data_IF_293867466148
#
_entry.id   IF_293867466148
#
_cell.length_a   1.000
_cell.length_b   1.000
_cell.length_c   1.000
_cell.angle_alpha   90.00
_cell.angle_beta   90.00
_cell.angle_gamma   90.00
#
_symmetry.space_group_name_H-M   'P 1'
#
loop_
_entity.id
_entity.type
_entity.pdbx_description
1 polymer ?
#
# COMPACT_ATOMS: atom_id res chain seq x y z
N UNK A 1 12.02 -17.25 19.40
CA UNK A 1 12.19 -15.25 19.72
C UNK A 1 11.40 -15.12 19.11
N UNK A 2 10.95 -13.64 20.01
CA UNK A 2 9.44 -12.67 19.22
C UNK A 2 10.16 -11.63 19.94
N UNK A 3 9.99 -10.42 19.21
CA UNK A 3 9.89 -8.80 19.34
C UNK A 3 9.08 -8.66 20.70
N UNK A 4 9.98 -8.35 21.91
CA UNK A 4 9.20 -7.55 23.40
C UNK A 4 8.40 -6.54 22.67
N UNK A 5 7.23 -6.33 23.22
CA UNK A 5 6.70 -5.25 23.01
C UNK A 5 6.23 -4.82 21.54
N UNK A 6 6.16 -5.30 20.73
CA UNK A 6 5.64 -5.76 19.43
C UNK A 6 3.98 -5.51 19.30
N UNK A 7 3.90 -4.01 18.88
CA UNK A 7 1.82 -4.26 18.52
C UNK A 7 2.09 -4.36 17.17
N UNK A 8 1.28 -5.74 16.95
CA UNK A 8 0.65 -5.20 15.84
C UNK A 8 -0.86 -4.94 15.75
N UNK A 9 -1.20 -4.40 14.46
CA UNK A 9 -2.79 -4.28 14.01
C UNK A 9 -2.91 -4.28 12.72
N UNK A 10 -4.00 -4.46 11.96
CA UNK A 10 -4.23 -4.56 10.85
C UNK A 10 -4.81 -3.47 9.74
N UNK A 11 -4.46 -3.03 8.50
CA UNK A 11 -4.82 -2.02 7.87
C UNK A 11 -5.24 -2.06 6.45
N UNK A 12 -5.42 -0.76 5.48
CA UNK A 12 -6.06 -1.08 4.66
C UNK A 12 -4.90 -1.35 3.06
N UNK A 13 -3.80 -0.88 3.35
CA UNK A 13 -2.67 -1.58 1.84
C UNK A 13 -1.66 -1.60 3.16
N UNK A 14 -0.93 -2.65 2.96
CA UNK A 14 0.49 -3.60 3.27
C UNK A 14 1.51 -3.15 3.43
N UNK A 15 1.87 -1.98 2.00
CA UNK A 15 3.27 -1.31 2.62
C UNK A 15 2.83 -0.25 3.77
N UNK A 16 1.53 0.50 3.62
CA UNK A 16 1.32 1.44 4.99
C UNK A 16 1.21 0.79 6.10
N UNK A 17 0.54 -0.19 6.03
CA UNK A 17 0.01 -0.94 7.32
C UNK A 17 1.37 -1.38 7.84
N UNK A 18 2.56 -1.96 7.33
CA UNK A 18 3.69 -2.50 8.19
C UNK A 18 4.72 -1.27 8.28
N UNK A 19 4.64 0.29 7.46
CA UNK A 19 5.26 1.48 8.00
C UNK A 19 4.43 1.76 9.18
N UNK A 20 2.97 1.57 9.34
CA UNK A 20 2.56 2.29 10.75
C UNK A 20 2.90 1.24 11.76
N UNK A 21 3.35 -0.20 11.66
CA UNK A 21 3.20 -0.77 12.63
C UNK A 21 5.10 -0.79 13.12
N UNK A 22 5.70 -0.31 12.19
CA UNK A 22 7.19 0.11 12.69
C UNK A 22 7.32 1.19 13.14
N UNK A 23 6.34 2.67 12.84
CA UNK A 23 6.41 3.58 13.47
C UNK A 23 5.64 3.51 15.06
N UNK A 24 5.38 2.70 15.12
CA UNK A 24 4.63 2.23 16.71
C UNK A 24 5.38 1.42 17.53
N UNK A 25 6.24 0.81 16.60
CA UNK A 25 7.24 -0.37 17.32
C UNK A 25 8.69 0.70 18.06
N UNK A 26 8.64 1.85 17.09
CA UNK A 26 10.04 2.58 17.57
C UNK A 26 9.12 3.89 17.95
N UNK A 27 7.83 3.45 18.51
CA UNK A 27 7.67 4.87 19.13
C UNK A 27 7.68 6.79 18.20
N UNK A 28 7.64 6.69 16.84
CA UNK A 28 7.42 7.63 16.18
C UNK A 28 5.89 8.17 16.50
N UNK A 29 4.82 7.22 16.42
CA UNK A 29 3.27 7.98 16.38
C UNK A 29 2.69 8.27 15.36
N UNK A 30 2.99 7.73 14.03
CA UNK A 30 2.19 7.99 12.64
C UNK A 30 1.04 6.98 12.82
N UNK A 31 0.43 7.42 12.26
CA UNK A 31 -1.12 6.46 11.65
C UNK A 31 -0.83 6.18 10.47
N UNK A 32 -1.52 5.33 10.20
CA UNK A 32 -1.48 4.55 8.25
C UNK A 32 -1.72 5.71 7.46
N UNK A 33 -2.28 6.63 7.40
CA UNK A 33 -2.70 7.82 6.56
C UNK A 33 -1.64 8.62 6.86
N UNK A 34 -0.80 9.06 7.83
CA UNK A 34 0.33 9.94 8.10
C UNK A 34 1.64 9.14 7.47
N UNK A 35 2.04 7.82 7.35
CA UNK A 35 3.05 7.18 6.79
C UNK A 35 2.52 7.36 5.39
N UNK A 36 1.49 6.58 4.57
CA UNK A 36 1.25 6.80 3.77
C UNK A 36 1.05 8.41 2.91
N UNK A 37 0.99 9.02 3.49
CA UNK A 37 1.47 10.68 3.00
C UNK A 37 2.79 10.85 3.48
N UNK A 38 3.53 10.67 4.17
CA UNK A 38 5.20 10.47 4.07
C UNK A 38 5.97 9.80 3.19
N UNK A 39 5.18 8.57 3.19
CA UNK A 39 5.66 7.89 2.01
C UNK A 39 5.82 8.08 0.38
N UNK A 40 5.00 9.59 0.44
CA UNK A 40 4.08 10.28 -0.96
C UNK A 40 3.71 9.14 -1.83
N UNK A 41 2.56 8.42 -0.97
CA UNK A 41 2.19 7.38 -1.41
C UNK A 41 1.01 7.43 -2.74
N UNK A 42 0.11 8.32 -2.99
CA UNK A 42 -0.40 8.55 -4.20
C UNK A 42 0.72 8.65 -5.50
N UNK A 43 0.03 7.55 -6.51
CA UNK A 43 0.65 7.31 -7.79
C UNK A 43 -0.62 6.67 -8.55
N UNK A 44 0.57 6.80 -9.90
CA UNK A 44 -0.24 6.29 -10.68
C UNK A 44 0.72 5.16 -11.89
N UNK A 45 0.84 3.98 -11.74
CA UNK A 45 1.56 3.24 -12.70
C UNK A 45 0.83 1.92 -13.42
N UNK A 46 0.67 2.40 -14.69
CA UNK A 46 0.75 1.47 -15.59
C UNK A 46 1.36 0.49 -16.51
N UNK A 47 1.17 -0.75 -16.07
CA UNK A 47 1.73 -1.86 -16.66
C UNK A 47 0.70 -3.01 -17.71
N UNK A 48 1.66 -3.06 -19.23
CA UNK A 48 1.15 -4.17 -19.66
C UNK A 48 1.68 -6.03 -19.45
N UNK A 49 1.78 -6.40 -18.01
CA UNK A 49 2.17 -7.52 -18.51
C UNK A 49 2.11 -8.43 -19.73
N UNK A 50 3.30 -9.34 -20.15
CA UNK A 50 2.74 -10.06 -21.52
C UNK A 50 2.08 -11.42 -21.16
N UNK A 51 1.72 -11.28 -20.04
CA UNK A 51 0.39 -12.37 -19.64
C UNK A 51 -0.44 -11.58 -18.56
N UNK A 52 -1.73 -12.94 -18.47
CA UNK A 52 -2.77 -11.84 -17.47
C UNK A 52 -2.67 -11.85 -16.08
N UNK A 53 -3.08 -10.70 -15.85
CA UNK A 53 -3.62 -9.60 -16.72
C UNK A 53 -2.87 -8.65 -17.56
N UNK A 54 -3.39 -8.72 -18.82
CA UNK A 54 -2.46 -7.84 -19.94
C UNK A 54 -2.50 -6.76 -19.77
N UNK A 55 -3.55 -6.05 -18.37
CA UNK A 55 -3.20 -4.82 -17.90
C UNK A 55 -3.22 -4.07 -16.48
N UNK A 56 -2.38 -3.95 -16.27
CA UNK A 56 -2.42 -3.78 -14.50
C UNK A 56 -2.35 -2.28 -14.27
N UNK A 57 -3.11 -1.40 -13.39
CA UNK A 57 -2.78 -0.40 -12.62
C UNK A 57 -2.36 -0.15 -11.22
N UNK A 58 -1.30 -0.02 -10.49
CA UNK A 58 -0.82 0.30 -9.39
C UNK A 58 -1.18 1.72 -8.79
N UNK A 59 -2.19 2.24 -8.06
CA UNK A 59 -2.15 3.55 -7.46
C UNK A 59 -0.78 4.11 -6.49
N UNK A 60 -0.31 3.31 -6.27
CA UNK A 60 1.50 3.40 -5.38
C UNK A 60 2.28 3.94 -6.03
N UNK A 61 2.97 4.13 -5.70
CA UNK A 61 4.85 4.22 -6.24
C UNK A 61 5.18 2.47 -5.77
N UNK A 62 6.17 2.06 -6.43
CA UNK A 62 6.74 1.43 -6.22
C UNK A 62 8.33 1.32 -5.01
N UNK A 63 8.34 2.93 -4.84
CA UNK A 63 9.22 2.89 -4.04
C UNK A 63 8.79 3.47 -2.52
N UNK A 64 7.40 3.43 -2.30
CA UNK A 64 6.87 3.80 -0.99
C UNK A 64 7.54 3.59 0.09
N UNK A 65 7.68 2.35 0.67
CA UNK A 65 8.36 1.79 1.63
C UNK A 65 10.32 2.67 2.23
N UNK A 66 10.94 2.75 0.97
CA UNK A 66 11.60 3.36 0.69
C UNK A 66 11.64 4.74 0.85
N UNK A 67 10.68 5.71 0.58
CA UNK A 67 9.84 7.00 0.55
C UNK A 67 10.02 7.49 2.15
N UNK A 68 9.12 6.55 2.80
CA UNK A 68 8.69 6.63 4.15
C UNK A 68 9.84 6.95 4.86
N UNK A 69 11.06 6.46 4.44
CA UNK A 69 12.51 6.46 5.49
C UNK A 69 13.10 8.34 4.96
N UNK A 70 13.32 8.06 3.58
CA UNK A 70 14.17 9.35 2.58
C UNK A 70 13.45 10.39 3.09
N UNK A 71 12.20 10.75 3.23
CA UNK A 71 11.52 11.88 3.68
C UNK A 71 11.75 12.40 4.66
N UNK A 72 11.17 11.67 6.19
CA UNK A 72 11.76 12.21 7.43
C UNK A 72 13.04 12.44 7.80
N UNK A 73 14.24 11.75 6.78
CA UNK A 73 15.77 11.63 6.94
C UNK A 73 15.89 10.15 8.15
N UNK A 74 15.21 9.20 8.14
CA UNK A 74 15.54 7.59 9.21
C UNK A 74 16.31 7.32 8.12
N UNK A 75 17.11 6.89 8.91
CA UNK A 75 18.19 6.02 8.22
C UNK A 75 17.79 4.55 7.90
N UNK A 76 18.26 3.80 6.87
CA UNK A 76 18.28 2.37 6.72
C UNK A 76 18.61 1.83 5.88
N UNK A 77 18.63 0.55 5.93
CA UNK A 77 19.67 -0.66 5.23
C UNK A 77 18.51 -1.22 4.72
N UNK A 78 18.47 -0.98 3.01
CA UNK A 78 17.62 -1.82 2.40
C UNK A 78 18.54 -2.90 1.37
N UNK A 79 18.48 -4.16 1.46
CA UNK A 79 19.54 -4.91 0.70
C UNK A 79 18.38 -6.09 -0.10
N UNK A 80 19.50 -6.17 -0.92
CA UNK A 80 18.18 -7.14 -1.67
C UNK A 80 19.60 -8.13 -3.02
N UNK A 81 19.27 -8.74 -3.22
CA UNK A 81 20.04 -9.54 -4.70
C UNK A 81 20.81 -11.04 -3.57
N UNK A 82 20.90 -11.24 -1.97
CA UNK A 82 21.59 -11.74 -1.36
C UNK A 82 21.53 -13.82 -1.68
N UNK A 83 21.44 -14.78 -1.46
CA UNK A 83 21.19 -15.88 -1.17
C UNK A 83 20.33 -15.62 0.18
N UNK A 84 19.71 -16.64 0.28
CA UNK A 84 18.59 -17.08 1.04
C UNK A 84 19.21 -17.30 2.34
N UNK A 85 20.32 -17.90 2.75
CA UNK A 85 21.08 -18.12 3.98
C UNK A 85 21.48 -17.23 4.16
N UNK A 86 22.15 -16.28 3.46
CA UNK A 86 23.12 -14.84 3.98
C UNK A 86 21.78 -13.84 4.30
N UNK A 87 20.87 -13.71 3.85
CA UNK A 87 19.54 -12.93 3.58
C UNK A 87 18.97 -13.10 5.30
N UNK A 88 18.69 -14.43 5.57
CA UNK A 88 18.38 -15.11 7.06
C UNK A 88 19.29 -14.84 7.71
N UNK A 89 20.25 -15.05 7.66
CA UNK A 89 21.31 -14.42 8.83
C UNK A 89 21.29 -13.39 9.49
N UNK A 90 21.42 -12.42 8.40
CA UNK A 90 21.26 -10.65 8.62
C UNK A 90 20.03 -10.52 9.30
N UNK A 91 18.86 -10.70 9.11
CA UNK A 91 17.78 -10.72 9.36
C UNK A 91 17.70 -10.99 10.79
N UNK A 92 17.59 -12.55 11.28
CA UNK A 92 17.99 -12.89 12.40
C UNK A 92 18.74 -11.89 13.42
N UNK A 93 20.27 -11.57 13.00
CA UNK A 93 20.84 -10.79 13.83
C UNK A 93 19.81 -9.12 13.67
N UNK A 94 19.23 -8.39 13.08
CA UNK A 94 18.46 -7.70 13.43
C UNK A 94 16.84 -7.82 14.26
N UNK A 95 16.33 -9.12 14.23
CA UNK A 95 15.17 -9.21 14.85
C UNK A 95 16.13 -9.28 16.66
N UNK A 96 17.20 -10.14 16.42
CA UNK A 96 17.72 -10.05 18.07
C UNK A 96 17.86 -8.73 18.16
N UNK A 97 18.47 -8.04 17.42
CA UNK A 97 18.99 -6.66 17.97
C UNK A 97 17.24 -6.45 18.67
N UNK A 98 16.31 -6.54 17.99
CA UNK A 98 15.27 -5.89 18.18
C UNK A 98 14.43 -5.34 17.64
N UNK A 99 14.75 -5.21 16.35
CA UNK A 99 14.05 -4.16 15.11
C UNK A 99 13.72 -5.32 14.19
N UNK A 100 11.69 -4.96 13.91
CA UNK A 100 11.46 -5.66 13.16
C UNK A 100 11.98 -5.63 11.69
N UNK A 101 11.93 -6.46 10.52
CA UNK A 101 12.34 -6.56 9.54
C UNK A 101 11.27 -6.31 8.91
N UNK A 102 11.31 -5.46 7.44
CA UNK A 102 10.02 -5.33 6.42
C UNK A 102 10.71 -6.04 5.36
N UNK A 103 9.73 -7.38 5.16
CA UNK A 103 10.20 -8.26 3.76
C UNK A 103 9.34 -8.04 2.67
N UNK A 104 9.50 -8.02 1.83
CA UNK A 104 9.25 -7.98 0.44
C UNK A 104 9.02 -9.77 -0.71
N UNK A 105 7.60 -10.10 0.01
CA UNK A 105 7.04 -11.31 -0.41
C UNK A 105 6.34 -11.61 -1.57
N UNK A 106 6.45 -12.82 -2.10
CA UNK A 106 4.97 -13.08 -2.93
C UNK A 106 3.91 -13.97 -2.01
N UNK A 107 2.87 -13.55 -2.43
CA UNK A 107 1.30 -13.80 -1.10
C UNK A 107 1.14 -15.10 -1.66
N UNK A 108 1.29 -16.06 -2.94
CA UNK A 108 1.30 -17.16 -3.38
C UNK A 108 1.99 -18.44 -2.55
N UNK A 109 3.18 -17.99 -2.14
CA UNK A 109 3.82 -18.87 -0.86
C UNK A 109 3.42 -18.41 0.81
N UNK A 110 2.58 -17.69 1.12
CA UNK A 110 2.69 -17.21 2.21
C UNK A 110 0.88 -18.36 2.90
N UNK A 111 1.30 -19.71 3.11
CA UNK A 111 0.33 -20.40 3.29
C UNK A 111 -1.05 -19.80 4.03
N UNK A 112 -1.24 -19.07 4.59
CA UNK A 112 -2.13 -18.25 5.51
C UNK A 112 -3.00 -17.90 4.71
N UNK A 113 -2.52 -17.64 3.42
CA UNK A 113 -4.00 -16.64 2.47
C UNK A 113 -4.68 -18.16 2.13
N UNK A 114 -4.23 -18.74 1.58
CA UNK A 114 -4.37 -20.84 1.07
C UNK A 114 -4.84 -20.01 -0.39
N UNK A 115 -4.15 -19.44 -1.51
CA UNK A 115 -4.49 -18.38 -2.77
C UNK A 115 -3.47 -19.59 -3.70
N UNK A 116 -3.86 -19.64 -4.93
CA UNK A 116 -2.85 -20.09 -6.03
C UNK A 116 -2.57 -18.92 -6.91
N UNK A 117 -2.53 -17.79 -6.71
CA UNK A 117 -2.27 -16.42 -7.20
C UNK A 117 -0.98 -15.56 -6.58
N UNK A 118 -0.13 -15.64 -7.87
CA UNK A 118 1.09 -14.72 -7.63
C UNK A 118 0.54 -13.04 -7.44
N UNK A 119 1.17 -12.82 -6.19
CA UNK A 119 1.05 -11.49 -6.34
C UNK A 119 1.80 -10.39 -5.12
N UNK A 120 3.15 -10.10 -6.09
CA UNK A 120 4.13 -9.75 -5.55
C UNK A 120 4.68 -7.84 -6.15
N UNK A 121 5.05 -7.13 -5.64
CA UNK A 121 5.75 -7.71 -3.51
C UNK A 121 4.04 -7.23 -3.65
N UNK A 122 4.41 -8.05 -1.87
CA UNK A 122 3.38 -7.87 -0.87
C UNK A 122 4.30 -7.92 0.23
N UNK A 123 4.09 -6.47 1.21
CA UNK A 123 5.29 -6.13 2.22
C UNK A 123 4.47 -6.38 4.19
N UNK A 124 5.52 -7.08 4.27
CA UNK A 124 5.18 -7.69 6.15
C UNK A 124 6.28 -7.29 6.62
N UNK A 125 6.10 -7.49 8.38
CA UNK A 125 7.10 -7.14 8.83
C UNK A 125 7.43 -8.72 9.49
N UNK A 126 9.10 -9.46 9.35
CA UNK A 126 8.99 -10.16 10.56
C UNK A 126 9.68 -9.66 11.74
N UNK A 127 8.53 -9.96 13.11
CA UNK A 127 8.51 -10.28 14.14
C UNK A 127 9.40 -10.90 15.29
N UNK A 128 10.17 -11.92 14.99
CA UNK A 128 10.46 -13.16 15.45
C UNK A 128 11.07 -14.20 14.67
N UNK A 129 11.35 -15.07 15.44
CA UNK A 129 11.12 -16.69 14.54
C UNK A 129 11.67 -18.04 16.03
N UNK A 130 11.27 -19.13 15.51
CA UNK A 130 11.77 -20.11 16.08
C UNK A 130 12.14 -21.27 14.97
N UNK A 131 13.30 -21.84 15.13
CA UNK A 131 13.59 -22.58 14.27
C UNK A 131 13.69 -24.45 14.74
N UNK A 132 13.21 -24.21 16.23
CA UNK A 132 13.03 -25.63 16.41
C UNK A 132 11.68 -26.11 16.71
N UNK A 133 10.65 -24.67 16.39
CA UNK A 133 9.15 -24.88 16.44
C UNK A 133 9.20 -26.64 15.44
N UNK A 134 7.94 -26.93 15.14
CA UNK A 134 7.57 -28.25 14.25
C UNK A 134 6.53 -26.99 13.53
N UNK A 135 7.01 -26.77 11.95
CA UNK A 135 5.86 -25.80 10.82
C UNK A 135 4.88 -26.82 10.19
N UNK A 136 4.91 -27.60 11.04
CA UNK A 136 3.58 -28.70 10.11
C UNK A 136 2.41 -28.15 11.09
N UNK A 137 2.71 -27.19 12.02
CA UNK A 137 1.39 -26.83 12.99
C UNK A 137 1.09 -25.69 12.10
N UNK A 138 1.81 -24.54 11.99
CA UNK A 138 1.68 -23.13 10.75
C UNK A 138 0.28 -23.72 10.22
N UNK A 139 -1.00 -22.60 9.74
CA UNK A 139 -2.06 -22.35 8.71
C UNK A 139 -1.64 -22.46 8.00
N UNK A 140 -1.56 -23.93 7.51
CA UNK A 140 -2.36 -24.10 5.69
C UNK A 140 -0.69 -24.86 5.53
N UNK A 141 0.18 -25.59 6.74
CA UNK A 141 1.53 -25.63 6.37
C UNK A 141 1.54 -27.13 5.22
N UNK A 142 2.65 -26.83 4.42
CA UNK A 142 2.60 -28.14 3.47
C UNK A 142 2.93 -29.27 4.78
N UNK A 143 2.35 -30.55 4.63
CA UNK A 143 3.27 -31.36 5.89
C UNK A 143 4.50 -32.03 5.84
N UNK A 144 5.56 -31.46 4.71
CA UNK A 144 6.74 -31.63 4.53
C UNK A 144 8.04 -30.23 4.96
N UNK A 145 6.77 -28.99 5.56
CA UNK A 145 7.29 -28.25 5.81
C UNK A 145 8.53 -28.15 6.89
N UNK A 146 8.75 -28.73 7.75
CA UNK A 146 9.61 -29.15 8.44
C UNK A 146 9.71 -28.41 9.89
N UNK A 147 10.77 -27.54 10.20
CA UNK A 147 11.10 -26.93 11.76
C UNK A 147 11.32 -25.45 10.79
N UNK A 148 10.93 -24.62 11.43
CA UNK A 148 11.28 -23.14 11.45
C UNK A 148 10.13 -22.39 11.59
N UNK A 149 9.46 -21.80 12.22
CA UNK A 149 8.41 -20.58 12.53
C UNK A 149 8.99 -19.02 12.19
N UNK A 150 8.67 -18.51 11.44
CA UNK A 150 8.57 -16.84 11.30
C UNK A 150 7.11 -16.61 11.61
N UNK A 151 7.02 -15.56 12.80
CA UNK A 151 5.71 -14.57 13.01
C UNK A 151 5.92 -13.49 12.14
N UNK A 152 4.78 -13.63 11.69
CA UNK A 152 4.48 -12.13 10.43
C UNK A 152 3.89 -11.31 11.06
N UNK A 153 4.16 -9.53 10.71
CA UNK A 153 2.72 -8.83 10.84
C UNK A 153 2.58 -8.68 9.70
N UNK A 154 1.11 -9.22 9.22
CA UNK A 154 0.65 -8.66 7.74
C UNK A 154 -0.62 -8.00 8.18
N UNK A 155 -0.45 -6.93 6.88
CA UNK A 155 -2.09 -6.05 7.43
C UNK A 155 -3.20 -6.67 7.33
N UNK A 156 -3.40 -8.10 6.36
CA UNK A 156 -4.73 -8.34 6.52
C UNK A 156 -5.36 -8.95 7.19
N UNK A 157 -4.68 -9.39 8.43
CA UNK A 157 -5.08 -10.20 9.55
C UNK A 157 -5.13 -9.49 10.78
N UNK A 158 -6.07 -9.88 11.45
CA UNK A 158 -5.68 -9.37 12.80
C UNK A 158 -4.93 -9.58 14.06
N UNK A 159 -4.26 -10.39 13.83
CA UNK A 159 -3.06 -10.98 14.70
C UNK A 159 -1.86 -11.82 13.46
N UNK A 160 -1.06 -11.60 14.16
CA UNK A 160 0.66 -12.05 13.71
C UNK A 160 0.29 -13.42 13.26
N UNK A 161 0.87 -14.19 11.97
CA UNK A 161 0.50 -14.93 11.55
C UNK A 161 1.90 -16.32 11.56
N UNK A 162 1.71 -17.50 12.11
CA UNK A 162 2.89 -17.94 11.96
C UNK A 162 3.23 -18.42 10.47
N UNK A 163 4.16 -18.57 10.08
CA UNK A 163 4.95 -18.95 8.62
C UNK A 163 5.82 -19.86 8.58
N UNK A 164 5.72 -20.70 8.07
CA UNK A 164 6.89 -21.66 8.14
C UNK A 164 8.27 -21.23 7.45
N UNK A 165 9.60 -21.67 7.79
CA UNK A 165 10.55 -20.86 7.29
C UNK A 165 10.97 -20.95 5.83
N UNK A 166 10.76 -22.05 5.43
CA UNK A 166 10.80 -22.79 4.45
C UNK A 166 9.51 -22.52 3.06
N UNK A 167 8.36 -22.20 3.48
CA UNK A 167 7.40 -21.04 2.64
C UNK A 167 7.78 -19.86 2.97
N UNK A 168 8.36 -19.18 3.50
CA UNK A 168 9.50 -17.79 3.41
C UNK A 168 10.48 -17.60 2.52
N UNK A 169 11.46 -18.84 2.43
CA UNK A 169 12.27 -19.10 1.53
C UNK A 169 11.68 -18.61 0.01
N UNK A 170 10.87 -19.49 0.29
CA UNK A 170 10.03 -19.51 -1.59
C UNK A 170 9.60 -18.00 -1.39
N UNK A 171 8.94 -17.54 -0.90
CA UNK A 171 7.88 -16.38 -1.04
C UNK A 171 9.06 -14.92 -0.98
N UNK A 172 10.57 -15.03 -0.18
CA UNK A 172 11.12 -14.22 -0.71
C UNK A 172 12.03 -14.28 -1.68
N UNK A 173 11.99 -15.15 -2.26
CA UNK A 173 12.80 -15.61 -3.39
C UNK A 173 12.33 -15.27 -4.98
N UNK A 174 10.81 -15.49 -4.90
CA UNK A 174 9.90 -15.62 -6.21
C UNK A 174 10.39 -14.73 -6.86
N UNK A 175 10.12 -14.91 -8.00
CA UNK A 175 10.57 -14.21 -9.81
C UNK A 175 9.14 -14.39 -10.77
N UNK A 176 7.86 -14.24 -10.00
CA UNK A 176 6.74 -14.84 -10.61
C UNK A 176 6.21 -13.79 -11.05
N UNK A 177 6.29 -12.49 -10.17
CA UNK A 177 5.68 -11.17 -10.75
C UNK A 177 6.77 -10.20 -10.92
N UNK A 178 7.69 -10.48 -10.53
CA UNK A 178 8.80 -9.46 -10.56
C UNK A 178 10.32 -10.12 -9.43
N UNK A 179 11.37 -10.20 -10.07
CA UNK A 179 12.60 -10.73 -9.15
C UNK A 179 12.02 -10.01 -7.47
N UNK A 180 12.12 -10.46 -6.41
CA UNK A 180 12.06 -10.27 -5.09
C UNK A 180 13.11 -10.29 -4.30
N UNK A 181 14.42 -11.36 -5.08
CA UNK A 181 15.71 -11.39 -4.64
C UNK A 181 15.90 -10.93 -3.17
N UNK A 182 15.16 -11.65 -2.44
CA UNK A 182 15.44 -11.77 -0.86
C UNK A 182 15.53 -10.50 -0.36
N UNK A 183 14.50 -8.98 -0.88
CA UNK A 183 14.80 -8.15 -0.75
C UNK A 183 13.83 -7.68 0.64
N UNK A 184 15.00 -6.88 2.10
CA UNK A 184 14.88 -6.21 3.10
C UNK A 184 14.82 -5.27 3.48
N UNK A 185 13.90 -4.54 4.16
CA UNK A 185 14.41 -2.84 4.51
C UNK A 185 14.46 -3.04 6.16
N UNK A 186 15.07 -2.34 6.53
CA UNK A 186 15.18 -2.44 8.42
C UNK A 186 16.06 -0.79 8.61
N UNK A 187 14.88 -0.18 9.48
CA UNK A 187 15.01 1.06 9.92
C UNK A 187 16.57 1.10 10.83
N UNK A 188 17.37 1.75 10.39
CA UNK A 188 18.23 2.12 11.64
C UNK A 188 17.93 2.77 12.87
N UNK A 189 18.52 2.44 14.08
CA UNK A 189 18.10 3.07 15.20
C UNK A 189 19.07 4.54 15.40
N UNK A 190 18.26 6.17 15.09
CA UNK A 190 18.65 7.30 15.70
C UNK A 190 17.02 7.78 15.99
N UNK A 191 17.12 8.96 17.07
CA UNK A 191 16.04 9.14 17.90
C UNK A 191 15.02 10.36 17.22
N UNK A 192 14.31 10.36 18.33
CA UNK A 192 12.94 10.89 17.81
C UNK A 192 12.59 11.99 16.22
N UNK A 193 11.83 11.54 15.28
CA UNK A 193 11.80 12.47 14.35
C UNK A 193 10.93 13.12 15.28
N UNK A 194 11.70 14.55 15.70
CA UNK A 194 11.56 16.22 15.97
C UNK A 194 10.02 16.33 14.91
N UNK A 195 9.12 16.23 15.51
CA UNK A 195 8.03 17.01 14.45
C UNK A 195 8.16 18.73 14.79
N UNK A 196 8.97 18.90 14.44
CA UNK A 196 9.41 20.57 14.10
C UNK A 196 8.48 21.06 13.01
N UNK A 197 7.10 22.06 13.20
CA UNK A 197 6.07 22.22 12.95
C UNK A 197 7.12 23.45 11.67
N UNK A 198 6.79 22.38 9.94
CA UNK A 198 7.49 23.26 9.19
C UNK A 198 7.79 24.24 9.11
N UNK A 199 9.08 25.16 10.30
CA UNK A 199 9.21 26.91 9.74
C UNK A 199 9.17 26.71 8.20
N UNK A 200 8.15 27.70 7.53
CA UNK A 200 8.65 28.53 6.12
C UNK A 200 9.62 28.91 6.16
N UNK A 201 10.86 28.16 5.93
CA UNK A 201 11.65 29.42 5.17
C UNK A 201 12.64 28.41 4.07
N UNK A 202 12.43 29.10 2.59
CA UNK A 202 12.50 30.22 2.37
C UNK A 202 12.33 29.73 0.79
N UNK A 203 12.57 31.45 0.49
CA UNK A 203 11.94 31.77 -0.56
C UNK A 203 12.31 30.99 -2.51
N UNK A 204 11.28 31.48 -3.27
CA UNK A 204 11.79 30.75 -4.63
C UNK A 204 12.29 31.68 -4.91
N UNK A 205 13.42 31.27 -6.18
CA UNK A 205 14.81 32.59 -6.54
C UNK A 205 13.89 32.97 -7.69
N UNK A 206 14.66 33.93 -7.06
CA UNK A 206 14.37 35.25 -8.16
C UNK A 206 14.45 35.37 -9.51
N UNK A 207 13.44 35.12 -10.31
CA UNK A 207 13.65 35.16 -11.67
C UNK A 207 12.92 34.81 -12.36
N UNK A 208 11.28 34.73 -12.02
CA UNK A 208 9.70 34.33 -12.73
C UNK A 208 9.08 36.11 -12.56
N UNK A 209 9.16 36.57 -13.97
CA UNK A 209 7.99 37.85 -13.52
C UNK A 209 6.82 37.11 -14.13
N UNK A 210 5.79 37.95 -12.96
CA UNK A 210 4.62 37.51 -12.58
C UNK A 210 3.90 38.45 -13.41
N UNK A 211 2.46 37.60 -13.97
CA UNK A 211 0.90 37.95 -14.30
C UNK A 211 0.48 37.55 -12.88
N UNK A 212 -0.11 38.58 -12.15
CA UNK A 212 -1.00 38.12 -11.38
C UNK A 212 -2.43 38.40 -11.58
N UNK A 213 -3.08 37.32 -11.80
CA UNK A 213 -4.41 37.68 -11.83
C UNK A 213 -5.03 37.74 -10.60
N UNK A 214 -5.77 39.10 -9.99
CA UNK A 214 -6.23 38.96 -8.79
C UNK A 214 -7.69 38.19 -8.53
N UNK A 215 -7.66 37.15 -7.72
CA UNK A 215 -9.19 36.26 -7.58
C UNK A 215 -9.96 37.18 -6.28
N UNK A 216 -10.95 37.83 -6.85
CA UNK A 216 -12.00 38.46 -6.23
C UNK A 216 -12.34 37.05 -5.13
N UNK A 217 -12.81 37.71 -3.82
CA UNK A 217 -13.21 37.42 -2.52
C UNK A 217 -15.08 37.35 -3.39
N UNK A 218 -15.33 36.32 -3.13
CA UNK A 218 -16.92 35.50 -2.85
C UNK A 218 -17.12 35.64 -1.48
N UNK A 219 -18.70 35.50 -1.14
CA UNK A 219 -18.88 36.02 0.41
C UNK A 219 -19.02 34.33 0.93
N UNK A 220 -19.00 34.21 1.62
CA UNK A 220 -18.76 33.03 2.91
C UNK A 220 -20.69 32.85 3.25
N UNK A 221 -20.95 31.13 2.86
CA UNK A 221 -21.98 30.49 3.26
C UNK A 221 -21.69 29.48 4.14
N UNK A 222 -22.36 29.22 5.27
CA UNK A 222 -21.91 27.88 6.43
C UNK A 222 -22.76 26.86 5.64
N UNK A 223 -21.64 25.60 6.09
CA UNK A 223 -22.65 24.39 5.17
C UNK A 223 -23.70 23.91 6.16
N UNK A 224 -24.61 23.40 5.05
CA UNK A 224 -25.59 22.47 6.00
C UNK A 224 -25.11 21.34 6.65
N UNK A 225 -25.76 20.89 7.63
CA UNK A 225 -25.88 19.76 8.35
C UNK A 225 -26.62 18.35 7.35
N UNK A 226 -25.65 17.37 6.94
CA UNK A 226 -26.34 16.14 6.48
C UNK A 226 -25.90 14.95 7.29
N UNK A 227 -27.25 14.41 8.68
CA UNK A 227 -27.09 13.35 8.71
C UNK A 227 -27.35 12.42 7.60
N UNK A 228 -25.98 11.64 7.15
CA UNK A 228 -26.18 10.49 5.92
C UNK A 228 -25.00 9.31 6.41
N UNK A 229 -25.75 7.88 6.39
CA UNK A 229 -25.07 6.35 6.54
C UNK A 229 -23.59 7.17 5.70
N UNK A 230 -23.00 7.05 6.09
CA UNK A 230 -21.35 6.45 5.32
C UNK A 230 -21.51 5.38 4.19
N UNK A 231 -21.52 5.50 3.39
CA UNK A 231 -20.84 4.54 2.52
C UNK A 231 -19.69 3.13 2.69
N UNK A 232 -19.63 2.36 2.91
CA UNK A 232 -18.70 1.60 2.87
C UNK A 232 -18.27 0.46 1.79
N UNK A 233 -16.63 2.02 1.68
CA UNK A 233 -15.84 1.26 0.53
C UNK A 233 -14.79 0.42 1.40
N UNK A 234 -15.19 -0.85 1.38
CA UNK A 234 -14.82 -1.74 1.12
C UNK A 234 -14.01 -2.13 0.26
N UNK A 235 -12.45 -2.08 -0.38
CA UNK A 235 -11.64 -2.57 -1.44
C UNK A 235 -11.93 -3.76 -1.29
N UNK A 236 -12.03 -4.35 -2.79
CA UNK A 236 -12.69 -5.28 -3.19
C UNK A 236 -11.35 -6.94 -2.43
N UNK A 237 -12.23 -6.82 -1.20
CA UNK A 237 -12.03 -8.85 -0.42
C UNK A 237 -12.56 -9.50 -1.75
N UNK A 238 -11.89 -10.42 -2.08
CA UNK A 238 -12.07 -11.76 -2.81
C UNK A 238 -13.11 -12.32 -2.45
N UNK A 239 -14.26 -12.58 -3.02
CA UNK A 239 -15.08 -13.58 -2.31
C UNK A 239 -14.46 -14.86 -2.75
N UNK A 240 -14.42 -15.79 -2.07
CA UNK A 240 -14.31 -17.26 -2.88
C UNK A 240 -15.16 -17.74 -3.42
N UNK A 241 -15.68 -17.94 -4.98
CA UNK A 241 -16.97 -18.43 -5.20
C UNK A 241 -16.91 -20.16 -4.54
N UNK A 242 -18.12 -20.73 -4.13
CA UNK A 242 -18.28 -22.43 -4.04
C UNK A 242 -17.55 -23.00 -4.74
N UNK A 243 -16.88 -24.46 -4.26
CA UNK A 243 -16.95 -25.33 -5.14
C UNK A 243 -17.86 -26.15 -5.95
N UNK A 244 -17.71 -26.30 -7.24
CA UNK A 244 -18.70 -27.39 -7.77
C UNK A 244 -19.48 -27.15 -8.93
N UNK A 245 -18.65 -26.86 -9.96
CA UNK A 245 -20.04 -27.38 -11.21
C UNK A 245 -18.57 -26.90 -12.68
N UNK A 246 -18.16 -27.83 -12.89
CA UNK A 246 -17.57 -27.76 -14.64
C UNK A 246 -18.34 -27.28 -15.70
N UNK A 247 -18.25 -26.15 -16.14
CA UNK A 247 -19.09 -25.97 -17.33
C UNK A 247 -17.92 -25.97 -18.30
N UNK A 248 -18.01 -26.53 -19.15
CA UNK A 248 -17.25 -26.59 -20.77
C UNK A 248 -17.33 -25.37 -21.70
N UNK A 249 -16.82 -24.60 -21.70
CA UNK A 249 -16.80 -23.71 -22.73
C UNK A 249 -16.44 -24.20 -24.04
N UNK A 250 -17.19 -24.02 -25.29
CA UNK A 250 -17.37 -24.41 -26.25
C UNK A 250 -17.65 -22.99 -27.13
N UNK A 251 -16.37 -22.22 -27.91
CA UNK A 251 -16.47 -21.51 -28.46
C UNK A 251 -16.91 -21.52 -29.57
N UNK A 252 -17.86 -20.57 -30.25
CA UNK A 252 -18.65 -20.89 -31.60
C UNK A 252 -17.84 -19.41 -31.95
N UNK A 253 -17.31 -19.68 -33.06
CA UNK A 253 -16.06 -18.68 -34.35
C UNK A 253 -17.03 -18.62 -35.53
N UNK A 254 -17.91 -17.90 -35.46
CA UNK A 254 -18.87 -17.07 -36.36
C UNK A 254 -18.72 -15.72 -35.97
N UNK A 255 -18.19 -15.32 -37.12
CA UNK A 255 -17.49 -13.97 -37.19
C UNK A 255 -18.35 -12.47 -37.48
N UNK A 256 -18.13 -11.74 -36.92
CA UNK A 256 -18.64 -10.17 -37.92
C UNK A 256 -17.87 -8.52 -37.24
N UNK A 257 -16.93 -8.20 -37.37
CA UNK A 257 -16.80 -7.26 -37.07
C UNK A 257 -17.67 -6.16 -37.13
N UNK A 258 -17.50 -4.95 -35.89
CA UNK A 258 -18.47 -4.14 -35.75
C UNK A 258 -17.68 -2.97 -34.43
N UNK A 259 -16.95 -2.09 -35.21
CA UNK A 259 -15.81 -0.70 -34.23
C UNK A 259 -17.33 0.11 -34.12
N UNK A 260 -17.49 0.19 -32.46
CA UNK A 260 -18.27 1.59 -32.20
C UNK A 260 -17.10 2.85 -32.56
N UNK A 261 -18.38 3.93 -33.44
CA UNK A 261 -18.03 5.13 -33.52
C UNK A 261 -18.65 5.69 -32.44
N UNK A 262 -18.34 6.74 -31.74
CA UNK A 262 -19.20 7.66 -30.91
C UNK A 262 -18.85 8.92 -30.84
N UNK A 263 -20.42 9.28 -31.17
CA UNK A 263 -20.31 11.05 -31.40
C UNK A 263 -20.95 11.33 -30.38
N UNK A 264 -20.07 12.22 -29.25
CA UNK A 264 -20.50 13.09 -28.49
C UNK A 264 -21.42 14.09 -28.57
N UNK A 265 -22.53 14.35 -28.08
CA UNK A 265 -23.48 15.16 -27.89
C UNK A 265 -23.15 16.47 -27.30
N UNK A 266 -22.84 17.37 -27.42
CA UNK A 266 -22.05 18.67 -26.34
C UNK A 266 -23.38 19.39 -25.81
N UNK A 267 -24.25 19.09 -24.94
CA UNK A 267 -25.56 20.19 -24.35
C UNK A 267 -24.26 20.94 -23.84
N UNK A 268 -24.47 22.48 -24.55
CA UNK A 268 -24.05 23.83 -23.62
C UNK A 268 -25.18 23.61 -23.08
N UNK A 269 -25.20 24.25 -21.70
CA UNK A 269 -26.13 24.66 -20.64
C UNK A 269 -26.06 26.27 -20.73
N UNK A 270 -26.73 27.20 -21.50
CA UNK A 270 -26.59 28.72 -21.67
C UNK A 270 -26.82 29.32 -20.20
N UNK A 271 -26.16 29.82 -19.36
CA UNK A 271 -26.63 31.08 -18.37
C UNK A 271 -26.96 32.26 -19.08
N UNK A 272 -28.41 32.79 -19.13
CA UNK A 272 -29.11 33.62 -18.93
C UNK A 272 -29.07 34.71 -17.87
N UNK A 273 -28.80 35.77 -17.80
CA UNK A 273 -28.65 36.53 -16.73
C UNK A 273 -29.65 37.67 -16.93
N UNK A 274 -30.26 37.35 -15.48
CA UNK A 274 -31.70 38.75 -14.97
C UNK A 274 -31.40 39.78 -14.43
N UNK A 275 -30.74 40.90 -15.63
CA UNK A 275 -30.87 42.04 -14.73
C UNK A 275 -31.76 42.66 -14.07
N UNK A 276 -32.17 43.00 -12.72
CA UNK A 276 -32.92 43.66 -12.38
C UNK A 276 -32.54 44.73 -11.47
N UNK A 277 -32.62 45.91 -12.45
CA UNK A 277 -33.12 47.65 -11.97
C UNK A 277 -33.47 48.47 -10.88
N UNK A 278 -33.45 48.81 -10.15
CA UNK A 278 -33.87 49.53 -9.31
C UNK A 278 -34.04 50.61 -9.34
N UNK A 279 -34.75 51.41 -9.47
CA UNK A 279 -34.84 52.99 -9.48
C UNK A 279 -35.09 53.42 -7.90
N UNK A 280 -34.28 54.41 -7.91
CA UNK A 280 -34.53 54.94 -6.49
C UNK A 280 -35.72 56.82 -7.01
N UNK A 281 -36.09 56.87 -5.93
CA UNK A 281 -37.31 57.74 -5.49
C UNK A 281 -36.97 58.90 -5.82
N UNK A 282 -37.98 60.33 -6.56
CA UNK A 282 -38.18 61.39 -5.59
C UNK A 282 -39.27 62.54 -6.14
N UNK A 283 -40.13 62.98 -5.97
CA UNK A 283 -40.74 63.97 -6.36
C UNK A 283 -40.43 65.44 -7.45
N UNK A 284 -41.02 65.85 -7.85
CA UNK A 284 -42.41 66.69 -8.04
C UNK A 284 -43.10 67.12 -9.09
#
# INVERSE_FOLDING_TARGET
>A
MRLAGYEHAPGAHCGSTSLRNLSNHYGWGFDETTCFGLASGLGFHYREPGESPHRMFVGRPLWLERAFFENPGIGTTDREGEDFETAWAAVRERLEGGDPVMAFVDLFYLDYYDTTTHFAPHSLLLVGYDEDADATEAPNADADAGTGVVPTSDSEFEAVRALPLSSLRDAWSSDAVVPLSNRYLVAENDPPVGTGTATSRSSPPAGWGGSTIPCSSGPSGSPPSSTGRRPPWRWLGWSTPPTGAARRFVPDLSGRHAHPVWTASRTRRNCSSASRSRRTSASN
#
